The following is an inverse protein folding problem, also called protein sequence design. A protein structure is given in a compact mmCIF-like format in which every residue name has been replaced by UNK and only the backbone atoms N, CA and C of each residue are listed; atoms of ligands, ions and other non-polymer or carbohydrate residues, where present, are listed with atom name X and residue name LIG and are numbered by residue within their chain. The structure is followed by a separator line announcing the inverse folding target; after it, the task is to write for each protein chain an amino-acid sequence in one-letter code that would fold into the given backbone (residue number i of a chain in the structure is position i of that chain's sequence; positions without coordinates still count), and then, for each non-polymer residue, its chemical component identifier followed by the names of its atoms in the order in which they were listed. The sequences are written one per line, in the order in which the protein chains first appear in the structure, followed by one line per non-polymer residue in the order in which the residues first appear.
data_IF_902749668033
#
_entry.id   IF_902749668033
#
_cell.length_a   1.000
_cell.length_b   1.000
_cell.length_c   1.000
_cell.angle_alpha   90.00
_cell.angle_beta   90.00
_cell.angle_gamma   90.00
#
_symmetry.space_group_name_H-M   'P 1'
#
loop_
_entity.id
_entity.type
_entity.pdbx_description
1 polymer ?
#
# COMPACT_ATOMS: atom_id res chain seq x y z
N UNK A 1 3.40 135.04 79.15
CA UNK A 1 4.56 134.36 79.44
C UNK A 1 4.82 133.75 78.25
N UNK A 2 6.55 133.61 78.06
CA UNK A 2 7.76 133.58 78.93
C UNK A 2 8.62 132.36 79.02
N UNK A 3 9.74 132.65 78.69
CA UNK A 3 10.84 133.37 78.26
C UNK A 3 12.33 133.18 77.80
N UNK A 4 12.87 133.99 77.06
CA UNK A 4 14.83 133.79 76.48
C UNK A 4 14.43 132.44 75.51
N UNK A 5 15.58 132.32 74.74
CA UNK A 5 17.18 133.19 74.79
C UNK A 5 17.98 133.18 74.10
N UNK A 6 19.17 133.30 73.52
CA UNK A 6 19.90 133.85 72.27
C UNK A 6 21.78 133.56 73.48
N UNK A 7 22.61 133.59 72.82
CA UNK A 7 23.19 134.37 71.83
C UNK A 7 24.09 133.48 70.51
N UNK A 8 24.22 134.22 69.00
CA UNK A 8 25.78 135.22 68.64
C UNK A 8 26.71 134.45 68.43
N UNK A 9 27.57 135.10 66.91
CA UNK A 9 27.77 136.04 66.43
C UNK A 9 28.34 136.21 65.29
N UNK A 10 28.16 136.93 64.04
CA UNK A 10 28.28 138.00 62.99
C UNK A 10 29.56 136.80 61.52
N UNK A 11 29.89 137.48 60.73
CA UNK A 11 29.71 138.93 60.04
C UNK A 11 29.44 138.65 58.93
N UNK A 12 29.75 139.45 57.41
CA UNK A 12 29.92 139.75 55.80
C UNK A 12 31.05 140.72 55.38
N UNK A 13 30.91 141.52 54.36
CA UNK A 13 29.90 141.29 53.14
C UNK A 13 30.44 141.35 51.86
N UNK A 14 30.82 142.59 50.79
CA UNK A 14 29.76 142.33 49.31
C UNK A 14 30.80 142.72 48.32
N UNK A 15 29.78 142.66 46.66
CA UNK A 15 29.69 143.32 45.83
C UNK A 15 30.88 143.12 44.67
N UNK A 16 30.82 143.86 43.50
CA UNK A 16 29.91 144.64 42.42
C UNK A 16 29.98 144.06 40.84
N UNK A 17 28.88 144.11 39.67
CA UNK A 17 29.24 143.79 38.51
C UNK A 17 29.36 144.47 37.11
N UNK A 18 29.61 144.49 35.94
CA UNK A 18 29.27 145.37 34.99
C UNK A 18 29.74 144.43 33.64
N UNK A 19 28.99 144.67 32.28
CA UNK A 19 29.24 144.68 31.33
C UNK A 19 28.67 143.28 30.16
N UNK A 20 29.33 143.76 28.99
CA UNK A 20 28.38 142.43 27.73
C UNK A 20 29.01 141.85 26.53
N UNK A 21 29.20 141.34 26.04
CA UNK A 21 29.82 140.38 24.58
C UNK A 21 28.81 139.27 24.09
N UNK A 22 29.16 138.33 22.92
CA UNK A 22 28.25 137.64 22.33
C UNK A 22 28.67 136.27 22.12
N UNK A 23 27.49 135.34 21.66
CA UNK A 23 27.64 133.71 21.40
C UNK A 23 27.19 133.56 20.52
N UNK A 24 27.95 133.14 19.35
CA UNK A 24 26.40 132.56 18.45
C UNK A 24 27.07 130.77 17.30
N UNK A 25 28.32 130.96 17.02
CA UNK A 25 28.69 129.92 16.62
C UNK A 25 28.65 128.07 17.33
N UNK A 26 28.78 128.68 18.86
CA UNK A 26 28.94 127.16 19.26
C UNK A 26 27.34 126.12 19.74
N UNK A 27 26.67 127.10 18.91
CA UNK A 27 25.18 125.78 18.93
C UNK A 27 25.18 125.01 17.96
N UNK A 28 25.80 125.35 16.46
CA UNK A 28 25.91 124.43 15.52
C UNK A 28 26.95 123.27 15.66
N UNK A 29 27.75 123.68 16.14
CA UNK A 29 28.89 122.18 16.83
C UNK A 29 27.98 121.15 17.67
N UNK A 30 27.20 121.76 18.64
CA UNK A 30 26.21 120.94 19.63
C UNK A 30 25.07 120.38 18.44
N UNK A 31 24.75 120.57 17.88
CA UNK A 31 23.53 120.23 17.26
C UNK A 31 24.27 118.99 16.20
N UNK A 32 25.17 119.25 15.65
CA UNK A 32 26.03 118.26 14.70
C UNK A 32 26.56 117.01 15.25
N UNK A 33 27.51 117.69 16.29
CA UNK A 33 28.01 115.94 17.51
C UNK A 33 26.26 115.69 18.12
N UNK A 34 25.63 116.07 17.92
CA UNK A 34 24.14 115.32 18.50
C UNK A 34 23.52 114.41 17.31
N UNK A 35 23.56 114.80 16.31
CA UNK A 35 22.71 114.26 15.15
C UNK A 35 24.25 112.86 14.62
N UNK A 36 25.82 113.38 14.52
CA UNK A 36 26.25 111.87 14.77
C UNK A 36 26.74 110.71 15.45
N UNK A 37 26.10 111.67 17.13
CA UNK A 37 25.75 110.33 18.27
C UNK A 37 24.37 109.64 17.96
N UNK A 38 23.42 110.77 17.75
CA UNK A 38 21.72 109.70 17.01
C UNK A 38 22.45 109.09 16.21
N UNK A 39 22.85 108.85 14.67
CA UNK A 39 23.65 108.28 13.99
C UNK A 39 23.58 106.86 14.31
N UNK A 40 24.99 107.15 15.03
CA UNK A 40 25.85 105.77 15.63
C UNK A 40 25.06 105.27 16.71
N UNK A 41 24.26 105.99 17.51
CA UNK A 41 23.09 105.00 18.53
C UNK A 41 21.99 104.33 17.88
N UNK A 42 21.71 105.39 16.42
CA UNK A 42 20.05 104.19 15.95
C UNK A 42 21.16 103.13 14.71
N UNK A 43 22.26 103.03 14.47
CA UNK A 43 23.17 102.00 14.02
C UNK A 43 23.27 100.57 14.98
N UNK A 44 24.04 100.99 16.41
CA UNK A 44 24.35 99.83 17.19
C UNK A 44 22.86 99.57 17.44
N UNK A 45 21.62 100.05 17.64
CA UNK A 45 20.28 99.82 17.77
C UNK A 45 19.80 98.36 16.85
N UNK A 46 19.76 98.81 15.51
CA UNK A 46 19.92 98.10 14.27
C UNK A 46 20.36 96.88 14.02
N UNK A 47 22.13 96.96 14.31
CA UNK A 47 22.89 95.91 14.27
C UNK A 47 22.24 95.11 15.82
N UNK A 48 22.12 95.29 16.24
CA UNK A 48 21.79 94.26 17.90
C UNK A 48 20.34 93.97 17.69
N UNK A 49 19.45 94.37 16.69
CA UNK A 49 18.29 93.45 16.71
C UNK A 49 18.67 92.32 15.22
N UNK A 50 19.35 92.55 14.07
CA UNK A 50 19.62 91.91 13.50
C UNK A 50 20.58 90.35 13.77
N UNK A 51 21.54 90.74 14.53
CA UNK A 51 22.40 89.80 15.41
C UNK A 51 21.11 89.03 16.31
N UNK A 52 19.99 89.52 16.81
CA UNK A 52 18.82 88.81 17.68
C UNK A 52 18.25 87.90 16.75
N UNK A 53 17.88 88.44 15.53
CA UNK A 53 17.15 87.86 14.84
C UNK A 53 17.70 86.19 14.20
N UNK A 54 19.15 86.70 13.88
CA UNK A 54 20.42 85.76 13.36
C UNK A 54 20.02 84.39 14.14
N UNK A 55 20.85 84.72 15.42
CA UNK A 55 20.76 84.34 16.56
C UNK A 55 19.34 82.96 17.30
N UNK A 56 18.13 84.11 17.13
CA UNK A 56 16.78 82.87 16.48
C UNK A 56 16.51 81.83 16.02
N UNK A 57 17.06 82.73 14.76
CA UNK A 57 16.51 81.24 13.50
C UNK A 57 18.00 80.11 13.70
N UNK A 58 19.30 80.35 14.12
CA UNK A 58 20.20 79.39 14.36
C UNK A 58 19.79 78.78 15.69
N UNK A 59 18.98 79.13 16.84
CA UNK A 59 18.51 78.41 17.91
C UNK A 59 17.10 77.93 17.12
N UNK A 60 16.35 78.15 16.18
CA UNK A 60 15.30 77.29 15.82
C UNK A 60 16.24 76.09 14.99
N UNK A 61 16.62 76.20 13.92
CA UNK A 61 17.30 75.45 13.15
C UNK A 61 18.06 73.68 14.33
N UNK A 62 18.92 74.61 15.08
CA UNK A 62 19.06 73.55 16.34
C UNK A 62 18.09 72.67 16.50
N UNK A 63 16.98 73.34 17.21
CA UNK A 63 16.07 72.40 17.32
C UNK A 63 15.27 71.55 16.34
N UNK A 64 15.12 72.08 14.88
CA UNK A 64 15.08 71.03 13.95
C UNK A 64 15.92 69.97 13.79
N UNK A 65 17.30 70.52 13.87
CA UNK A 65 17.99 69.24 14.04
C UNK A 65 17.91 67.89 14.86
N UNK A 66 17.86 68.59 16.27
CA UNK A 66 17.75 67.67 17.32
C UNK A 66 15.89 66.88 17.19
N UNK A 67 15.09 67.56 16.32
CA UNK A 67 14.25 66.83 16.28
C UNK A 67 14.49 65.58 15.39
N UNK A 68 15.24 66.10 14.42
CA UNK A 68 15.11 65.05 12.95
C UNK A 68 16.14 63.78 13.47
N UNK A 69 16.79 64.34 14.36
CA UNK A 69 17.54 63.32 14.79
C UNK A 69 16.90 61.80 16.19
N UNK A 70 16.07 62.41 16.58
CA UNK A 70 15.18 62.18 17.41
C UNK A 70 14.00 61.46 16.95
N UNK A 71 13.74 61.62 15.25
CA UNK A 71 12.52 61.03 14.55
C UNK A 71 13.37 59.66 14.28
N UNK A 72 14.45 60.09 13.39
CA UNK A 72 15.73 59.00 13.10
C UNK A 72 16.47 57.99 13.96
N UNK A 73 15.82 57.81 15.24
CA UNK A 73 16.67 57.63 16.52
C UNK A 73 15.52 56.28 16.43
N UNK A 74 14.05 57.15 16.95
CA UNK A 74 13.32 56.24 17.30
C UNK A 74 12.49 55.74 15.63
N UNK A 75 12.79 55.55 14.89
CA UNK A 75 12.79 55.27 13.39
C UNK A 75 13.85 53.85 13.31
N UNK A 76 14.70 54.25 13.48
CA UNK A 76 15.94 52.93 13.87
C UNK A 76 15.19 51.87 15.27
N UNK A 77 15.27 52.51 15.84
CA UNK A 77 14.62 51.95 17.27
C UNK A 77 13.09 50.63 16.81
N UNK A 78 12.22 51.68 15.97
CA UNK A 78 11.24 50.57 15.87
C UNK A 78 11.55 49.53 14.32
N UNK A 79 12.85 49.66 13.62
CA UNK A 79 12.70 49.20 12.63
C UNK A 79 13.43 47.97 13.45
N UNK A 80 14.39 48.09 14.25
CA UNK A 80 15.01 46.73 15.48
C UNK A 80 13.89 46.42 16.21
N UNK A 81 13.11 46.53 16.66
CA UNK A 81 12.06 46.08 17.22
C UNK A 81 10.88 45.69 16.59
N UNK A 82 10.36 45.74 14.91
CA UNK A 82 10.05 44.87 14.08
C UNK A 82 10.91 43.76 13.64
N UNK A 83 12.60 43.75 13.25
CA UNK A 83 13.20 42.77 13.35
C UNK A 83 13.57 41.65 14.33
N UNK A 84 12.98 42.26 15.71
CA UNK A 84 13.18 41.47 16.75
C UNK A 84 11.80 40.30 17.15
N UNK A 85 10.58 41.21 16.47
CA UNK A 85 9.38 40.43 16.45
C UNK A 85 9.29 39.23 15.13
N UNK A 86 10.08 39.98 14.40
CA UNK A 86 10.19 38.48 13.19
C UNK A 86 11.11 37.57 13.48
N UNK A 87 12.02 37.97 14.04
CA UNK A 87 12.98 36.92 14.80
C UNK A 87 12.44 35.67 15.65
N UNK A 88 11.76 36.52 16.72
CA UNK A 88 11.04 35.80 17.43
C UNK A 88 10.09 34.88 16.82
N UNK A 89 9.23 35.43 16.02
CA UNK A 89 7.88 34.64 15.17
C UNK A 89 8.74 33.40 14.62
N UNK A 90 10.08 33.91 13.96
CA UNK A 90 10.30 32.45 13.19
C UNK A 90 10.79 31.67 14.29
N UNK A 91 11.71 31.67 14.84
CA UNK A 91 12.56 30.78 16.30
C UNK A 91 11.12 30.11 16.71
N UNK A 92 9.74 30.78 17.32
CA UNK A 92 8.62 30.09 17.64
C UNK A 92 8.32 29.07 16.60
N UNK A 93 8.21 29.64 15.17
CA UNK A 93 7.94 28.44 14.50
C UNK A 93 8.92 27.07 14.43
N UNK A 94 10.25 27.22 13.62
CA UNK A 94 11.17 26.41 14.46
C UNK A 94 11.23 25.69 15.65
N UNK A 95 10.81 26.13 16.83
CA UNK A 95 10.51 25.30 17.91
C UNK A 95 8.84 24.52 18.36
N UNK A 96 7.84 24.88 16.96
CA UNK A 96 6.95 24.24 16.86
C UNK A 96 7.19 22.91 15.40
N UNK A 97 8.02 23.35 15.04
CA UNK A 97 8.28 22.32 13.61
C UNK A 97 9.49 21.02 14.11
N UNK A 98 10.28 21.84 15.62
CA UNK A 98 10.83 20.55 16.25
C UNK A 98 10.04 19.56 17.18
N UNK A 99 9.16 20.28 18.17
CA UNK A 99 8.22 19.87 18.61
C UNK A 99 7.62 19.22 17.92
N UNK A 100 6.27 18.77 16.83
CA UNK A 100 6.17 18.40 16.00
C UNK A 100 6.70 16.76 15.15
N UNK A 101 8.27 16.97 14.95
CA UNK A 101 9.08 16.39 14.70
C UNK A 101 9.21 15.47 15.96
N UNK A 102 9.73 15.83 17.10
CA UNK A 102 9.73 15.41 18.55
C UNK A 102 8.58 14.56 18.72
N UNK A 103 7.61 14.74 18.88
CA UNK A 103 6.26 14.29 18.40
C UNK A 103 6.21 12.85 17.87
N UNK A 104 6.04 13.02 16.45
CA UNK A 104 6.41 11.73 15.05
C UNK A 104 7.76 11.38 15.31
N UNK A 105 9.02 11.54 16.03
CA UNK A 105 10.01 10.69 16.66
C UNK A 105 9.44 9.61 17.93
N UNK A 106 9.15 10.76 18.59
CA UNK A 106 8.62 9.50 20.15
C UNK A 106 7.51 8.54 19.71
N UNK A 107 6.24 8.78 18.53
CA UNK A 107 5.64 8.19 18.67
C UNK A 107 5.69 6.58 17.68
N UNK A 108 7.23 7.11 16.99
CA UNK A 108 7.75 6.00 16.25
C UNK A 108 9.10 5.18 17.51
N UNK A 109 9.30 5.83 18.36
CA UNK A 109 10.09 5.41 19.45
C UNK A 109 8.64 4.35 20.36
N UNK A 110 8.00 5.18 20.47
CA UNK A 110 6.99 4.13 21.52
C UNK A 110 6.95 2.54 20.26
N UNK A 111 6.50 2.84 19.29
CA UNK A 111 5.99 1.97 18.50
C UNK A 111 7.28 0.73 18.37
N UNK A 112 8.67 1.84 18.39
CA UNK A 112 9.89 0.10 18.14
C UNK A 112 10.02 -0.32 19.52
N UNK A 113 9.71 0.58 20.99
CA UNK A 113 9.82 0.06 22.34
C UNK A 113 8.44 -1.31 22.47
N UNK A 114 7.41 -0.81 21.87
CA UNK A 114 6.35 -1.83 22.09
C UNK A 114 6.73 -2.97 21.43
N UNK A 115 7.14 -3.02 20.29
CA UNK A 115 7.36 -4.30 19.28
C UNK A 115 9.04 -4.60 19.68
N UNK A 116 9.85 -4.29 20.70
CA UNK A 116 11.06 -4.45 21.25
C UNK A 116 10.38 -5.59 22.60
N UNK A 117 9.07 -4.81 23.20
CA UNK A 117 9.01 -5.33 24.19
C UNK A 117 8.33 -6.76 24.02
N UNK A 118 7.63 -6.86 22.86
CA UNK A 118 6.76 -8.13 22.73
C UNK A 118 7.55 -9.15 21.51
N UNK A 119 8.25 -9.50 21.31
CA UNK A 119 9.08 -9.86 20.08
C UNK A 119 8.31 -11.43 19.88
N UNK A 120 8.01 -11.95 21.01
CA UNK A 120 7.39 -13.20 21.32
C UNK A 120 5.51 -13.03 20.44
N UNK A 121 5.12 -12.35 20.61
CA UNK A 121 4.01 -11.99 20.43
C UNK A 121 3.96 -12.57 18.52
N UNK A 122 4.95 -11.03 17.96
CA UNK A 122 5.17 -10.92 16.48
C UNK A 122 5.39 -12.43 15.92
N UNK A 123 6.56 -13.05 16.55
CA UNK A 123 6.84 -14.05 16.51
C UNK A 123 5.71 -15.22 15.65
N UNK A 124 4.98 -15.20 17.21
CA UNK A 124 4.63 -16.67 16.92
C UNK A 124 3.35 -16.12 16.15
N UNK A 125 2.76 -15.19 16.06
CA UNK A 125 1.76 -14.74 14.64
C UNK A 125 1.84 -15.19 13.23
N UNK A 126 3.59 -15.09 13.38
CA UNK A 126 4.50 -15.12 11.73
C UNK A 126 4.16 -16.89 11.66
N UNK A 127 4.67 -17.15 12.77
CA UNK A 127 4.67 -18.86 12.48
C UNK A 127 3.38 -19.49 12.13
N UNK A 128 2.22 -18.83 12.84
CA UNK A 128 0.95 -19.09 11.96
C UNK A 128 0.52 -19.10 11.21
N UNK A 129 0.76 -17.82 10.82
CA UNK A 129 0.35 -17.45 9.14
C UNK A 129 1.37 -18.34 7.85
N UNK A 130 2.69 -18.64 8.38
CA UNK A 130 3.40 -19.64 7.50
C UNK A 130 2.25 -21.04 8.07
N UNK A 131 1.96 -21.38 9.18
CA UNK A 131 1.50 -22.63 9.59
C UNK A 131 0.27 -22.61 8.68
N UNK A 132 -0.80 -21.69 8.60
CA UNK A 132 -2.02 -21.81 7.97
C UNK A 132 -1.43 -21.29 6.05
N UNK A 133 -0.57 -20.81 5.88
CA UNK A 133 -0.29 -21.35 4.13
C UNK A 133 0.06 -21.96 3.74
N UNK A 134 1.07 -23.41 5.13
CA UNK A 134 1.26 -24.65 5.09
C UNK A 134 0.34 -25.05 4.49
N UNK A 135 -0.72 -25.39 5.54
CA UNK A 135 -2.42 -26.00 5.32
C UNK A 135 -2.69 -26.18 4.50
N UNK A 136 -3.35 -24.78 3.72
CA UNK A 136 -3.64 -24.51 2.10
C UNK A 136 -3.26 -25.04 1.11
N UNK A 137 -2.00 -24.67 0.93
CA UNK A 137 -0.92 -25.24 0.21
C UNK A 137 -0.95 -26.96 0.23
N UNK A 138 -1.11 -27.46 1.46
CA UNK A 138 -1.14 -28.95 1.46
C UNK A 138 -2.99 -29.61 0.88
N UNK A 139 -3.75 -28.60 1.38
CA UNK A 139 -5.37 -28.56 1.22
C UNK A 139 -5.46 -28.63 -0.36
N UNK A 140 -4.37 -28.02 -1.19
CA UNK A 140 -4.54 -27.70 -2.65
C UNK A 140 -4.12 -28.79 -3.31
N UNK A 141 -2.79 -29.04 -2.87
CA UNK A 141 -1.83 -30.67 -3.51
C UNK A 141 -2.66 -31.48 -3.31
N UNK A 142 -3.23 -32.25 -2.29
CA UNK A 142 -4.13 -33.16 -2.15
C UNK A 142 -5.54 -33.03 -2.93
N UNK A 143 -6.44 -32.06 -3.03
CA UNK A 143 -7.69 -31.59 -4.31
C UNK A 143 -6.57 -31.99 -5.50
N UNK A 144 -5.48 -31.53 -6.04
CA UNK A 144 -5.22 -31.50 -7.80
C UNK A 144 -4.89 -32.63 -7.75
N UNK A 145 -3.73 -33.03 -7.25
CA UNK A 145 -3.00 -34.86 -7.25
C UNK A 145 -3.98 -35.76 -6.93
N UNK A 146 -4.47 -35.95 -5.90
CA UNK A 146 -5.71 -37.01 -5.56
C UNK A 146 -6.87 -36.68 -5.65
N UNK A 147 -7.59 -35.66 -5.47
CA UNK A 147 -8.51 -34.93 -5.53
C UNK A 147 -9.26 -35.62 -4.25
N UNK A 148 -8.57 -35.88 -3.07
CA UNK A 148 -9.14 -35.99 -2.11
C UNK A 148 -9.94 -34.63 -1.23
N UNK A 149 -11.53 -34.73 -1.50
CA UNK A 149 -11.74 -33.50 -1.43
C UNK A 149 -12.14 -33.21 0.74
N UNK A 150 -12.36 -34.54 0.75
CA UNK A 150 -12.01 -34.53 2.65
C UNK A 150 -11.06 -34.15 3.32
N UNK A 151 -9.94 -34.91 2.38
CA UNK A 151 -8.49 -34.02 2.78
C UNK A 151 -8.28 -32.49 2.52
N UNK A 152 -8.77 -31.95 1.66
CA UNK A 152 -8.74 -30.82 1.04
C UNK A 152 -9.56 -29.66 2.18
N UNK A 153 -10.61 -29.90 2.21
CA UNK A 153 -12.06 -29.31 3.28
C UNK A 153 -11.50 -29.55 4.96
N UNK A 154 -10.53 -30.79 5.16
CA UNK A 154 -10.25 -30.85 6.53
C UNK A 154 -8.73 -29.91 6.23
N UNK A 155 -8.01 -29.52 5.53
CA UNK A 155 -6.59 -28.89 5.54
C UNK A 155 -7.28 -27.35 5.45
N UNK A 156 -8.31 -26.90 4.78
CA UNK A 156 -8.75 -25.14 5.37
C UNK A 156 -9.39 -25.58 6.20
N UNK A 157 -10.08 -26.38 6.65
CA UNK A 157 -10.68 -25.86 8.55
C UNK A 157 -9.63 -25.91 9.42
N UNK A 158 -8.76 -26.70 9.45
CA UNK A 158 -7.29 -26.48 10.17
C UNK A 158 -6.95 -25.03 9.91
N UNK A 159 -6.96 -25.05 8.47
CA UNK A 159 -5.94 -23.27 8.46
C UNK A 159 -7.12 -22.10 8.63
N UNK A 160 -8.54 -22.59 8.78
CA UNK A 160 -9.24 -21.70 9.27
C UNK A 160 -9.41 -21.58 11.37
N UNK A 161 -8.99 -22.40 11.65
CA UNK A 161 -9.03 -22.62 13.25
C UNK A 161 -7.64 -21.80 13.49
N UNK A 162 -6.44 -22.12 12.84
CA UNK A 162 -5.58 -21.41 13.07
C UNK A 162 -5.23 -19.40 12.83
N UNK A 163 -5.89 -19.64 11.70
CA UNK A 163 -6.36 -18.08 11.42
C UNK A 163 -6.90 -17.52 12.42
N UNK A 164 -7.97 -17.78 12.65
CA UNK A 164 -9.29 -18.06 13.52
C UNK A 164 -8.52 -17.32 15.10
N UNK A 165 -7.10 -17.86 15.36
CA UNK A 165 -6.53 -17.84 16.42
C UNK A 165 -5.54 -16.20 16.42
N UNK A 166 -5.61 -16.16 15.41
CA UNK A 166 -5.12 -14.80 15.31
C UNK A 166 -5.71 -13.47 15.45
N UNK A 167 -5.96 -12.87 16.27
CA UNK A 167 -6.85 -11.44 17.10
C UNK A 167 -6.47 -10.05 16.14
N UNK A 168 -6.26 -10.43 15.48
CA UNK A 168 -5.62 -8.90 14.70
C UNK A 168 -6.28 -8.18 13.47
N UNK A 169 -7.00 -7.01 13.32
CA UNK A 169 -8.24 -6.86 12.47
C UNK A 169 -7.64 -6.79 11.11
N UNK A 170 -5.98 -6.32 10.84
CA UNK A 170 -5.56 -6.60 9.42
C UNK A 170 -6.24 -7.46 8.64
N UNK A 171 -6.33 -9.08 9.09
CA UNK A 171 -6.74 -10.39 8.58
C UNK A 171 -8.17 -10.60 8.48
N UNK A 172 -8.91 -9.72 8.59
CA UNK A 172 -10.26 -9.59 8.02
C UNK A 172 -10.69 -10.25 7.10
N UNK A 173 -10.18 -9.33 6.05
CA UNK A 173 -10.28 -9.73 4.66
C UNK A 173 -9.98 -11.47 4.45
N UNK A 174 -8.84 -11.74 4.70
CA UNK A 174 -8.23 -13.02 4.55
C UNK A 174 -8.90 -13.94 4.92
N UNK A 175 -9.81 -13.59 6.43
CA UNK A 175 -10.76 -14.26 6.85
C UNK A 175 -11.85 -14.83 5.75
N UNK A 176 -12.65 -13.55 5.09
CA UNK A 176 -13.44 -13.66 4.79
C UNK A 176 -13.05 -14.19 3.38
N UNK A 177 -12.38 -14.57 2.83
CA UNK A 177 -11.28 -15.12 1.31
C UNK A 177 -11.62 -16.56 1.72
N UNK A 178 -11.21 -17.06 3.26
CA UNK A 178 -11.50 -18.63 3.58
C UNK A 178 -12.55 -19.23 3.59
N UNK A 179 -13.35 -18.04 4.49
CA UNK A 179 -14.93 -18.76 4.55
C UNK A 179 -15.66 -18.57 3.38
N UNK A 180 -15.39 -18.05 2.37
CA UNK A 180 -15.50 -18.03 0.85
C UNK A 180 -14.76 -19.32 0.22
N UNK A 181 -14.01 -19.60 0.25
CA UNK A 181 -13.19 -21.11 -0.08
C UNK A 181 -13.91 -22.23 0.50
N UNK A 182 -14.05 -22.02 1.73
CA UNK A 182 -14.57 -23.05 2.77
C UNK A 182 -15.99 -23.47 1.99
N UNK A 183 -16.79 -22.35 1.85
CA UNK A 183 -18.19 -22.73 1.57
C UNK A 183 -18.36 -23.01 0.13
N UNK A 184 -17.55 -22.82 -0.66
CA UNK A 184 -17.31 -23.25 -2.27
C UNK A 184 -16.31 -24.97 -2.07
N UNK A 185 -15.54 -25.08 -1.23
CA UNK A 185 -15.49 -26.79 -0.85
C UNK A 185 -16.32 -27.63 -0.47
N UNK A 186 -17.22 -26.77 0.76
CA UNK A 186 -18.16 -27.82 1.30
C UNK A 186 -19.49 -27.96 0.33
N UNK A 187 -19.76 -27.02 -0.74
CA UNK A 187 -20.68 -27.14 -1.65
C UNK A 187 -20.61 -28.22 -2.50
N UNK A 188 -19.47 -28.94 -2.38
CA UNK A 188 -19.16 -30.57 -3.52
C UNK A 188 -19.67 -31.33 -2.30
N UNK A 189 -20.64 -32.15 -3.29
CA UNK A 189 -21.84 -33.34 -1.98
C UNK A 189 -20.67 -34.54 -2.64
N UNK A 190 -20.12 -34.70 -3.77
CA UNK A 190 -19.45 -35.92 -3.65
C UNK A 190 -18.13 -35.54 -5.17
N UNK A 191 -17.21 -36.55 -4.94
CA UNK A 191 -15.64 -36.86 -6.37
C UNK A 191 -16.12 -36.91 -7.01
N UNK A 192 -16.39 -36.43 -8.75
CA UNK A 192 -17.25 -37.07 -9.84
C UNK A 192 -16.54 -38.13 -10.41
N UNK A 193 -15.33 -37.89 -10.48
CA UNK A 193 -14.65 -39.85 -10.43
C UNK A 193 -15.42 -40.67 -9.30
N UNK A 194 -16.01 -40.73 -8.18
CA UNK A 194 -16.22 -41.38 -7.76
C UNK A 194 -17.85 -41.84 -8.19
N UNK A 195 -18.63 -40.94 -8.93
CA UNK A 195 -19.78 -41.12 -9.35
C UNK A 195 -19.45 -42.35 -10.90
N UNK A 196 -18.92 -41.15 -11.59
CA UNK A 196 -17.90 -42.13 -13.03
C UNK A 196 -18.04 -43.76 -12.29
N UNK A 197 -17.17 -43.87 -11.38
CA UNK A 197 -16.70 -45.32 -11.28
C UNK A 197 -17.71 -46.23 -10.60
N UNK A 198 -18.65 -45.65 -9.92
CA UNK A 198 -20.29 -46.16 -9.53
C UNK A 198 -20.95 -46.69 -10.59
N UNK A 199 -21.24 -45.86 -11.20
CA UNK A 199 -22.06 -46.26 -12.48
C UNK A 199 -21.09 -47.26 -13.65
N UNK A 200 -19.71 -47.31 -13.88
CA UNK A 200 -19.24 -48.08 -14.22
C UNK A 200 -19.66 -49.59 -13.56
N UNK A 201 -19.48 -50.07 -12.52
CA UNK A 201 -19.54 -50.70 -12.04
C UNK A 201 -21.27 -51.47 -11.13
N UNK A 202 -22.17 -50.48 -11.51
CA UNK A 202 -23.79 -50.38 -12.19
C UNK A 202 -24.02 -51.18 -13.47
N UNK A 203 -22.91 -50.30 -14.19
CA UNK A 203 -23.40 -50.99 -15.48
C UNK A 203 -22.52 -52.92 -15.61
N UNK A 204 -21.58 -52.78 -15.25
CA UNK A 204 -20.72 -53.87 -15.48
C UNK A 204 -22.09 -55.27 -14.56
N UNK A 205 -22.47 -54.84 -13.35
CA UNK A 205 -23.44 -55.85 -12.85
C UNK A 205 -24.34 -55.72 -13.49
N UNK A 206 -24.65 -54.83 -14.07
CA UNK A 206 -26.54 -55.00 -14.96
C UNK A 206 -26.03 -55.74 -16.30
N UNK A 207 -25.06 -55.90 -16.54
CA UNK A 207 -24.71 -56.83 -18.20
C UNK A 207 -24.10 -57.88 -17.85
N UNK A 208 -24.01 -58.25 -16.49
CA UNK A 208 -24.08 -59.73 -16.49
C UNK A 208 -25.09 -60.56 -15.56
N UNK A 209 -25.98 -60.00 -14.99
CA UNK A 209 -27.35 -59.97 -14.56
C UNK A 209 -28.69 -60.31 -15.79
N UNK A 210 -28.11 -59.38 -16.67
CA UNK A 210 -29.06 -59.33 -18.29
C UNK A 210 -27.54 -59.74 -19.46
N UNK A 211 -27.14 -60.91 -19.47
CA UNK A 211 -26.43 -61.59 -20.70
C UNK A 211 -27.34 -60.77 -22.31
N UNK A 212 -25.93 -61.47 -23.14
CA UNK A 212 -26.91 -61.02 -24.28
C UNK A 212 -27.67 -61.85 -24.27
N UNK A 213 -29.27 -62.10 -25.01
CA UNK A 213 -29.90 -62.89 -24.95
C UNK A 213 -29.72 -63.59 -26.23
N UNK A 214 -28.96 -64.90 -26.03
CA UNK A 214 -28.84 -65.90 -27.00
C UNK A 214 -29.87 -66.29 -28.21
N UNK A 215 -29.95 -66.05 -29.29
CA UNK A 215 -30.52 -66.15 -30.39
C UNK A 215 -30.09 -67.88 -30.76
N UNK A 216 -31.35 -68.75 -30.32
CA UNK A 216 -31.19 -69.98 -30.82
C UNK A 216 -30.79 -70.48 -32.06
N UNK A 217 -29.61 -70.85 -32.07
CA UNK A 217 -28.95 -70.75 -33.87
C UNK A 217 -29.80 -72.04 -34.54
N UNK A 218 -30.73 -71.47 -35.65
CA UNK A 218 -31.83 -71.94 -36.48
C UNK A 218 -31.81 -73.18 -36.48
N UNK A 219 -32.45 -73.76 -35.82
CA UNK A 219 -32.23 -76.14 -36.04
C UNK A 219 -32.63 -75.90 -37.35
N UNK A 220 -31.55 -76.30 -38.41
CA UNK A 220 -32.01 -76.50 -39.91
C UNK A 220 -33.36 -77.59 -40.15
N UNK A 221 -33.88 -77.50 -39.86
CA UNK A 221 -35.35 -78.10 -40.39
C UNK A 221 -36.02 -78.20 -41.57
N UNK A 222 -35.47 -78.25 -42.19
CA UNK A 222 -36.19 -77.69 -43.91
C UNK A 222 -34.56 -77.34 -44.70
N UNK A 223 -33.53 -77.48 -44.00
CA UNK A 223 -32.07 -77.49 -45.29
C UNK A 223 -32.17 -78.68 -45.92
N UNK A 224 -32.14 -78.48 -47.42
CA UNK A 224 -31.89 -79.64 -48.23
C UNK A 224 -30.33 -79.92 -47.71
N UNK A 225 -30.08 -81.84 -48.12
CA UNK A 225 -29.13 -82.87 -47.40
C UNK A 225 -27.61 -82.41 -47.50
N UNK A 226 -27.65 -81.62 -48.68
CA UNK A 226 -26.79 -81.46 -49.39
C UNK A 226 -25.77 -80.06 -49.00
N UNK A 227 -27.03 -79.11 -48.08
CA UNK A 227 -26.40 -78.21 -47.46
C UNK A 227 -25.87 -78.41 -46.18
N UNK A 228 -26.37 -79.30 -45.53
CA UNK A 228 -26.10 -80.21 -44.12
C UNK A 228 -24.82 -81.44 -44.38
N UNK A 229 -24.52 -81.16 -45.70
CA UNK A 229 -23.28 -82.06 -46.09
C UNK A 229 -21.66 -81.38 -46.14
N UNK A 230 -21.98 -79.89 -46.70
CA UNK A 230 -21.14 -79.11 -47.41
C UNK A 230 -20.93 -78.18 -46.14
N UNK A 231 -22.22 -78.15 -45.03
CA UNK A 231 -22.02 -76.59 -43.84
C UNK A 231 -20.04 -76.80 -43.01
N UNK A 232 -19.86 -77.68 -43.17
CA UNK A 232 -18.45 -77.96 -42.21
C UNK A 232 -17.14 -77.42 -43.07
N UNK A 233 -17.48 -77.16 -44.00
CA UNK A 233 -16.51 -76.85 -45.33
C UNK A 233 -15.99 -75.48 -45.89
N UNK A 234 -17.35 -75.02 -46.03
CA UNK A 234 -17.57 -73.56 -46.47
C UNK A 234 -18.81 -73.28 -46.13
N UNK A 235 -18.69 -72.10 -45.25
CA UNK A 235 -19.43 -70.58 -44.88
C UNK A 235 -18.88 -69.93 -45.06
N UNK A 236 -19.62 -68.81 -45.89
CA UNK A 236 -19.08 -67.77 -46.42
C UNK A 236 -20.12 -66.31 -45.91
N UNK A 237 -20.03 -66.19 -44.69
CA UNK A 237 -20.57 -65.17 -44.27
C UNK A 237 -20.62 -63.54 -44.36
N UNK A 238 -21.07 -62.33 -44.89
CA UNK A 238 -20.33 -61.16 -45.27
C UNK A 238 -19.91 -60.80 -44.05
N UNK A 239 -19.06 -60.37 -44.32
CA UNK A 239 -17.96 -59.85 -43.32
C UNK A 239 -18.43 -58.66 -42.70
N UNK A 240 -19.34 -57.90 -43.00
CA UNK A 240 -19.87 -56.18 -42.66
C UNK A 240 -20.27 -56.56 -41.21
N UNK A 241 -20.60 -57.59 -40.55
CA UNK A 241 -20.80 -57.44 -38.75
C UNK A 241 -20.76 -58.92 -38.45
N UNK A 242 -19.58 -59.44 -38.51
CA UNK A 242 -19.54 -60.50 -37.35
C UNK A 242 -19.89 -60.20 -35.89
N UNK A 243 -21.20 -60.26 -35.55
CA UNK A 243 -22.27 -61.07 -34.70
C UNK A 243 -21.37 -62.14 -34.00
N UNK A 244 -20.82 -62.30 -32.64
CA UNK A 244 -20.20 -63.37 -32.33
C UNK A 244 -21.32 -64.50 -31.95
N UNK A 245 -21.09 -65.37 -33.25
CA UNK A 245 -21.85 -66.36 -33.22
C UNK A 245 -21.88 -67.69 -32.38
N UNK A 246 -20.58 -68.26 -32.47
CA UNK A 246 -19.94 -69.33 -31.61
C UNK A 246 -19.84 -69.05 -30.38
N UNK A 247 -19.68 -70.04 -29.28
CA UNK A 247 -20.09 -69.64 -27.97
C UNK A 247 -18.64 -69.36 -27.24
N UNK A 248 -17.41 -69.70 -28.03
CA UNK A 248 -16.06 -69.28 -28.08
C UNK A 248 -15.84 -67.72 -28.39
N UNK A 249 -16.43 -67.31 -29.52
CA UNK A 249 -15.99 -66.13 -29.68
C UNK A 249 -17.02 -64.99 -29.03
N UNK A 250 -18.01 -65.23 -28.41
CA UNK A 250 -18.83 -64.87 -27.63
C UNK A 250 -18.04 -64.58 -26.01
N UNK A 251 -17.69 -65.42 -25.63
CA UNK A 251 -16.29 -66.01 -24.42
C UNK A 251 -15.79 -64.71 -24.86
N UNK A 252 -14.82 -64.74 -25.86
CA UNK A 252 -13.69 -63.63 -26.13
C UNK A 252 -13.70 -62.34 -26.22
N UNK A 253 -15.16 -62.24 -27.17
CA UNK A 253 -15.79 -60.90 -26.98
C UNK A 253 -15.83 -60.35 -25.35
N UNK A 254 -16.71 -61.02 -24.64
CA UNK A 254 -17.03 -60.38 -23.32
C UNK A 254 -16.00 -60.31 -22.47
N UNK A 255 -14.96 -61.21 -22.60
CA UNK A 255 -13.69 -60.81 -21.86
C UNK A 255 -13.15 -59.38 -22.52
N UNK A 256 -13.09 -59.48 -23.80
CA UNK A 256 -12.84 -58.11 -24.14
C UNK A 256 -13.60 -56.59 -24.12
N UNK A 257 -15.00 -56.95 -23.63
CA UNK A 257 -15.50 -55.89 -23.14
C UNK A 257 -15.32 -55.69 -21.64
N UNK A 258 -15.28 -56.53 -20.65
CA UNK A 258 -14.54 -56.61 -19.50
C UNK A 258 -12.71 -55.88 -19.34
N UNK A 259 -12.29 -56.32 -20.32
CA UNK A 259 -10.77 -55.88 -20.22
C UNK A 259 -10.77 -54.20 -20.38
N UNK A 260 -11.50 -53.47 -21.32
CA UNK A 260 -11.90 -52.31 -21.59
C UNK A 260 -12.56 -51.75 -20.54
N UNK A 261 -13.51 -52.27 -19.78
CA UNK A 261 -14.23 -51.76 -18.56
C UNK A 261 -13.34 -51.81 -17.35
N UNK A 262 -12.60 -52.31 -17.38
CA UNK A 262 -11.26 -52.67 -16.24
C UNK A 262 -10.20 -51.48 -16.51
N UNK A 263 -9.97 -51.36 -17.99
CA UNK A 263 -9.45 -50.41 -18.26
C UNK A 263 -9.74 -49.17 -17.83
N UNK A 264 -11.47 -48.61 -18.06
CA UNK A 264 -11.29 -47.59 -18.13
C UNK A 264 -11.77 -47.08 -16.84
N UNK A 265 -11.99 -48.31 -15.81
CA UNK A 265 -11.85 -48.07 -14.27
C UNK A 265 -10.58 -47.67 -13.78
N UNK A 266 -9.30 -48.15 -14.30
CA UNK A 266 -8.23 -47.63 -14.40
C UNK A 266 -7.34 -46.21 -14.83
N UNK A 267 -7.94 -46.17 -15.74
CA UNK A 267 -8.15 -44.53 -15.79
C UNK A 267 -8.61 -43.50 -15.29
N UNK A 268 -9.97 -43.61 -14.79
CA UNK A 268 -10.86 -43.09 -14.01
C UNK A 268 -10.14 -42.88 -12.63
N UNK A 269 -9.78 -44.17 -12.16
CA UNK A 269 -8.99 -43.78 -10.76
C UNK A 269 -7.52 -43.06 -10.75
N UNK A 270 -6.56 -42.90 -12.04
CA UNK A 270 -5.93 -41.94 -12.24
C UNK A 270 -6.00 -40.17 -12.72
N UNK A 271 -7.85 -40.20 -12.79
CA UNK A 271 -8.40 -39.05 -13.64
C UNK A 271 -8.12 -38.63 -15.08
N UNK A 272 -7.11 -39.88 -15.86
CA UNK A 272 -6.88 -40.06 -17.40
C UNK A 272 -8.57 -39.94 -18.29
N UNK A 273 -9.04 -38.75 -18.09
CA UNK A 273 -9.93 -38.16 -19.02
C UNK A 273 -9.68 -39.20 -20.68
N UNK A 274 -8.63 -38.83 -20.93
CA UNK A 274 -8.37 -39.28 -22.78
C UNK A 274 -8.03 -40.93 -22.70
N UNK A 275 -7.78 -41.67 -21.91
CA UNK A 275 -7.68 -42.73 -21.63
C UNK A 275 -9.19 -43.31 -21.03
N UNK A 276 -9.87 -42.73 -20.39
CA UNK A 276 -11.30 -43.04 -20.02
C UNK A 276 -12.18 -43.34 -21.11
N UNK A 277 -12.32 -42.24 -22.03
CA UNK A 277 -13.10 -41.96 -23.09
C UNK A 277 -12.55 -42.87 -24.15
N UNK A 278 -11.44 -42.94 -23.99
CA UNK A 278 -10.62 -43.93 -25.45
C UNK A 278 -10.93 -46.19 -24.76
N UNK A 279 -11.16 -45.94 -23.81
CA UNK A 279 -11.74 -47.31 -22.98
C UNK A 279 -13.04 -47.24 -23.34
N UNK A 280 -13.81 -46.00 -22.87
CA UNK A 280 -15.48 -46.59 -22.82
C UNK A 280 -15.50 -46.73 -24.52
N UNK A 281 -15.23 -46.16 -25.49
CA UNK A 281 -15.43 -46.44 -27.13
C UNK A 281 -15.18 -47.40 -27.15
N UNK A 282 -13.72 -48.38 -26.85
CA UNK A 282 -13.78 -49.46 -27.77
C UNK A 282 -14.56 -50.28 -26.73
N UNK A 283 -15.26 -50.06 -25.43
CA UNK A 283 -16.31 -50.88 -25.20
C UNK A 283 -17.37 -51.14 -26.02
N UNK A 284 -17.86 -49.98 -26.32
CA UNK A 284 -18.65 -50.12 -27.24
C UNK A 284 -18.58 -50.54 -28.62
N UNK A 285 -17.49 -50.79 -29.00
CA UNK A 285 -16.92 -51.61 -29.94
C UNK A 285 -16.89 -53.02 -29.89
N UNK A 286 -16.78 -53.18 -28.79
CA UNK A 286 -17.29 -54.74 -28.11
C UNK A 286 -18.56 -54.66 -27.91
N UNK A 287 -19.36 -54.30 -27.36
CA UNK A 287 -20.76 -53.95 -27.38
C UNK A 287 -21.77 -54.43 -28.64
N UNK A 288 -21.39 -53.78 -29.88
CA UNK A 288 -21.66 -54.05 -31.47
C UNK A 288 -21.29 -55.22 -32.11
N UNK A 289 -20.54 -56.19 -30.89
CA UNK A 289 -20.09 -57.51 -31.36
C UNK A 289 -21.05 -58.61 -30.54
N UNK A 290 -21.11 -58.41 -29.64
CA UNK A 290 -22.00 -59.35 -29.08
C UNK A 290 -23.28 -59.01 -28.72
N UNK A 291 -24.09 -57.97 -29.25
CA UNK A 291 -25.35 -57.63 -29.52
C UNK A 291 -25.93 -57.54 -30.86
N UNK A 292 -27.03 -58.18 -31.03
CA UNK A 292 -27.49 -57.38 -32.75
C UNK A 292 -28.13 -56.18 -32.22
N UNK A 293 -28.28 -55.72 -33.64
CA UNK A 293 -29.30 -54.54 -33.41
C UNK A 293 -30.47 -54.22 -33.10
N UNK A 294 -30.54 -53.60 -32.00
CA UNK A 294 -31.90 -53.73 -30.76
C UNK A 294 -32.03 -52.62 -29.92
N UNK A 295 -33.01 -52.36 -29.43
CA UNK A 295 -33.34 -50.75 -28.62
C UNK A 295 -32.51 -51.30 -27.14
N UNK A 296 -31.99 -52.43 -27.11
CA UNK A 296 -31.21 -52.51 -25.31
C UNK A 296 -29.78 -52.48 -25.88
N UNK A 297 -28.88 -52.74 -27.17
CA UNK A 297 -28.11 -51.97 -27.44
C UNK A 297 -27.82 -50.78 -27.44
N UNK A 298 -28.80 -49.83 -27.89
CA UNK A 298 -28.53 -48.60 -28.29
C UNK A 298 -28.58 -48.01 -26.67
N UNK A 299 -29.83 -48.44 -25.61
CA UNK A 299 -29.76 -48.25 -24.15
C UNK A 299 -28.40 -48.36 -23.72
N UNK A 300 -27.35 -49.20 -23.69
CA UNK A 300 -26.24 -49.43 -22.95
C UNK A 300 -25.33 -48.51 -24.09
N UNK A 301 -25.77 -47.93 -25.20
CA UNK A 301 -24.53 -47.51 -25.84
C UNK A 301 -24.77 -46.19 -24.85
N UNK A 302 -25.50 -45.77 -25.21
CA UNK A 302 -26.18 -44.06 -24.37
C UNK A 302 -25.90 -43.94 -22.98
N UNK A 303 -26.09 -45.03 -22.06
CA UNK A 303 -25.58 -45.06 -20.92
C UNK A 303 -24.38 -45.20 -20.59
N UNK A 304 -23.19 -46.40 -22.05
CA UNK A 304 -21.57 -45.82 -21.46
C UNK A 304 -21.31 -43.76 -22.51
N UNK A 305 -22.11 -43.64 -23.15
CA UNK A 305 -22.02 -42.48 -23.40
C UNK A 305 -22.13 -40.98 -22.51
N UNK A 306 -23.27 -41.63 -22.05
CA UNK A 306 -23.27 -40.52 -20.66
C UNK A 306 -22.73 -41.00 -19.60
N UNK A 307 -21.53 -41.87 -19.62
CA UNK A 307 -20.63 -42.28 -18.25
C UNK A 307 -19.22 -41.44 -18.95
N UNK A 308 -19.12 -41.41 -20.25
CA UNK A 308 -18.22 -41.22 -21.14
C UNK A 308 -17.77 -39.67 -21.35
N UNK A 309 -18.93 -38.76 -20.91
CA UNK A 309 -19.33 -37.32 -21.13
C UNK A 309 -19.07 -36.70 -19.17
N UNK A 310 -18.39 -37.66 -18.44
CA UNK A 310 -18.71 -37.32 -16.89
C UNK A 310 -17.15 -36.39 -16.47
N UNK A 311 -17.13 -35.53 -15.80
CA UNK A 311 -15.84 -35.21 -15.47
C UNK A 311 -15.24 -36.03 -14.49
N UNK A 312 -14.07 -35.93 -14.50
CA UNK A 312 -13.13 -37.22 -13.70
C UNK A 312 -12.17 -35.62 -12.85
N UNK A 313 -12.37 -34.35 -13.14
CA UNK A 313 -11.27 -33.03 -12.17
C UNK A 313 -12.56 -33.10 -11.51
N UNK A 314 -11.84 -32.13 -10.09
CA UNK A 314 -12.58 -31.62 -9.42
C UNK A 314 -11.77 -29.99 -10.00
N UNK A 315 -12.76 -28.75 -10.45
CA UNK A 315 -12.08 -27.80 -10.27
C UNK A 315 -13.40 -27.00 -9.53
N UNK A 316 -12.21 -26.06 -8.50
CA UNK A 316 -13.15 -24.66 -7.76
C UNK A 316 -12.52 -23.28 -8.34
N UNK A 317 -12.94 -22.20 -8.85
CA UNK A 317 -12.24 -21.43 -9.48
C UNK A 317 -11.87 -20.16 -8.99
N UNK A 318 -12.63 -20.68 -7.55
CA UNK A 318 -12.21 -19.23 -6.69
C UNK A 318 -10.92 -19.74 -5.34
N UNK A 319 -10.54 -21.09 -5.48
CA UNK A 319 -9.49 -21.65 -4.67
C UNK A 319 -8.23 -21.30 -4.88
N UNK A 320 -7.67 -20.96 -3.89
CA UNK A 320 -6.22 -20.33 -3.55
C UNK A 320 -5.89 -18.29 -3.42
N UNK A 321 -7.47 -17.73 -3.68
CA UNK A 321 -7.33 -16.45 -3.59
C UNK A 321 -7.23 -16.22 -2.54
N UNK A 322 -7.03 -17.04 -1.44
CA UNK A 322 -6.18 -16.66 0.27
C UNK A 322 -5.13 -17.02 0.52
N UNK A 323 -4.46 -17.62 -0.47
CA UNK A 323 -2.77 -18.29 -0.39
C UNK A 323 -2.44 -16.81 -1.22
N UNK A 324 -3.01 -16.47 -2.22
CA UNK A 324 -2.38 -15.49 -3.14
C UNK A 324 -2.26 -13.97 -2.05
N UNK A 325 -4.01 -13.58 -1.59
CA UNK A 325 -3.59 -12.63 -0.57
C UNK A 325 -2.57 -12.54 0.49
N UNK A 326 -2.59 -14.11 0.95
CA UNK A 326 -1.55 -14.40 1.90
C UNK A 326 0.22 -14.03 1.95
N UNK A 327 0.19 -14.49 0.46
CA UNK A 327 1.78 -14.32 -0.28
C UNK A 327 2.03 -12.25 -0.01
N UNK A 328 0.54 -11.93 -0.65
CA UNK A 328 0.81 -10.62 -1.05
C UNK A 328 0.92 -9.84 -0.11
N UNK A 329 0.52 -10.19 1.40
CA UNK A 329 0.60 -9.27 2.41
C UNK A 329 2.23 -9.67 3.11
N UNK A 330 2.65 -11.30 3.17
CA UNK A 330 3.79 -11.29 3.32
C UNK A 330 5.00 -10.42 2.61
N UNK A 331 5.18 -10.37 0.98
CA UNK A 331 5.79 -9.50 -0.01
C UNK A 331 5.83 -8.12 0.85
N UNK A 332 4.20 -7.43 0.92
CA UNK A 332 4.39 -6.16 1.76
C UNK A 332 5.01 -6.30 2.64
N UNK A 333 5.20 -6.33 3.85
CA UNK A 333 5.65 -6.49 4.73
C UNK A 333 7.47 -6.89 4.43
N UNK A 334 7.85 -7.83 3.74
CA UNK A 334 9.16 -7.70 3.44
C UNK A 334 9.94 -6.87 3.12
N UNK A 335 9.35 -5.76 2.16
CA UNK A 335 9.37 -4.64 1.65
C UNK A 335 9.41 -3.69 2.52
N UNK A 336 8.85 -3.48 3.80
CA UNK A 336 8.82 -2.59 5.05
C UNK A 336 9.69 -3.11 6.42
N UNK A 337 10.75 -3.94 5.40
CA UNK A 337 11.96 -4.30 6.32
C UNK A 337 13.32 -4.37 5.60
N UNK A 338 13.24 -2.62 5.73
CA UNK A 338 14.96 -2.38 4.85
C UNK A 338 15.98 -3.44 5.59
N UNK A 339 16.62 -4.36 4.36
CA UNK A 339 17.43 -5.11 4.63
C UNK A 339 18.42 -4.67 5.36
N UNK A 340 18.60 -4.93 6.82
CA UNK A 340 19.73 -4.85 7.28
C UNK A 340 21.14 -4.89 6.64
N UNK A 341 21.64 -3.90 6.85
CA UNK A 341 23.03 -3.93 6.04
C UNK A 341 24.24 -4.73 6.51
N UNK A 342 24.31 -5.83 5.63
CA UNK A 342 25.54 -6.95 5.89
C UNK A 342 26.94 -5.79 6.72
N UNK A 343 27.29 -6.01 7.74
CA UNK A 343 28.60 -5.79 8.07
C UNK A 343 29.62 -6.04 6.96
N UNK A 344 29.86 -5.05 6.17
CA UNK A 344 31.09 -5.02 5.29
C UNK A 344 32.16 -6.10 5.93
N UNK A 345 32.82 -7.27 5.09
CA UNK A 345 33.65 -8.33 5.90
C UNK A 345 34.49 -7.28 5.67
N UNK A 346 35.28 -7.18 6.76
CA UNK A 346 36.87 -6.17 6.94
C UNK A 346 37.44 -7.33 5.78
N UNK A 347 38.00 -6.25 4.84
CA UNK A 347 39.31 -7.01 4.09
C UNK A 347 40.31 -7.04 4.51
N UNK A 348 40.77 -7.92 4.61
CA UNK A 348 42.49 -7.97 5.19
C UNK A 348 43.32 -7.51 4.40
N UNK A 349 44.31 -6.74 5.07
CA UNK A 349 45.11 -5.53 4.12
C UNK A 349 46.16 -6.57 2.84
N UNK A 350 46.38 -6.71 1.92
CA UNK A 350 46.67 -7.22 0.70
C UNK A 350 48.67 -7.00 1.54
N UNK A 351 49.31 -7.94 1.05
CA UNK A 351 50.79 -7.65 1.36
C UNK A 351 51.34 -7.22 0.05
N UNK A 352 52.50 -5.99 0.37
CA UNK A 352 52.55 -5.31 -1.24
C UNK A 352 53.87 -6.06 -1.41
N UNK A 353 54.26 -5.89 -2.99
CA UNK A 353 55.14 -6.73 -3.83
C UNK A 353 56.80 -6.40 -3.20
N UNK A 354 56.90 -7.86 -3.50
CA UNK A 354 58.84 -8.01 -3.69
C UNK A 354 59.26 -7.55 -5.11
N UNK A 355 60.07 -6.92 -5.12
CA UNK A 355 60.69 -6.11 -6.42
C UNK A 355 61.15 -7.69 -7.51
N UNK A 356 61.35 -7.57 -8.74
CA UNK A 356 61.98 -8.36 -9.37
C UNK A 356 63.13 -7.78 -9.82
N UNK A 357 63.94 -9.01 -9.65
CA UNK A 357 65.14 -9.19 -10.57
C UNK A 357 65.82 -9.96 -10.90
N UNK A 358 66.77 -10.22 -12.44
CA UNK A 358 67.11 -11.31 -12.62
C UNK A 358 68.47 -11.52 -12.93
N UNK A 359 69.59 -12.25 -13.44
CA UNK A 359 68.71 -13.53 -14.02
C UNK A 359 68.82 -14.91 -13.70
#
# INVERSE_FOLDING_TARGET
MSDSNTPSTAQAPPRPPRRRAARWPWLLLIVFAALAVGGWHGWQWWQGHEARERAAVAQADHRIEALNERIDSLRSDQRAHGQRLQQADATNRVLRDELLGIGQRAALLEESVTRLADPGRDSTRSLRLEEVEMLLVFGQLRLELAGDLTGAQRGYALADAVLAAIQDPAYVNLRQALIQERAALDAIEADPRVAALSRIDAFNRKLQDAPPASTPAPQAAGAPWWKRAFSNVFDIQPRDRVIAELPSDRADASAGLQLELTLARAAAERRDEAGFRAALARAQDWLLRLWPPSPSLDAHRAELDGIAAMPLSLSVPTLGSTLQQLQQLRSTQAIAMPAGTRPAASASPTTPDAPTERP
#
